data_IF_041335898182
#
_entry.id   IF_041335898182
#
_cell.length_a   1.000
_cell.length_b   1.000
_cell.length_c   1.000
_cell.angle_alpha   90.00
_cell.angle_beta   90.00
_cell.angle_gamma   90.00
#
_symmetry.space_group_name_H-M   'P 1'
#
loop_
_entity.id
_entity.type
_entity.pdbx_description
1 polymer ?
#
# COMPACT_ATOMS: atom_id res chain seq x y z
N UNK A 1 -13.47 -14.44 2.72
CA UNK A 1 -11.62 -14.78 1.85
C UNK A 1 -11.28 -13.35 1.17
N UNK A 2 -10.29 -12.93 1.20
CA UNK A 2 -9.80 -11.92 0.55
C UNK A 2 -8.54 -12.35 -0.13
N UNK A 3 -8.24 -11.76 -0.85
CA UNK A 3 -6.83 -11.63 -1.85
C UNK A 3 -6.44 -10.11 -2.29
N UNK A 4 -4.82 -10.17 -1.70
CA UNK A 4 -4.06 -8.68 -1.42
C UNK A 4 -3.61 -9.23 -2.88
N UNK A 5 -2.86 -8.12 -3.52
CA UNK A 5 -2.50 -7.31 -4.65
C UNK A 5 -1.01 -6.48 -4.15
N UNK A 6 -0.11 -6.91 -4.10
CA UNK A 6 0.68 -5.51 -4.03
C UNK A 6 1.36 -4.88 -5.31
N UNK A 7 0.72 -4.04 -5.44
CA UNK A 7 1.05 -3.04 -7.04
C UNK A 7 2.93 -2.49 -7.21
N UNK A 8 2.96 -1.50 -5.81
CA UNK A 8 4.48 -0.63 -6.02
C UNK A 8 4.62 -0.22 -5.09
N UNK A 9 5.81 -0.02 -4.97
CA UNK A 9 6.08 1.10 -3.72
C UNK A 9 7.47 1.53 -4.55
N UNK A 10 7.42 2.77 -5.62
CA UNK A 10 8.21 3.45 -5.90
C UNK A 10 8.90 4.56 -5.26
N UNK A 11 9.63 4.23 -3.91
CA UNK A 11 9.76 5.29 -3.04
C UNK A 11 11.06 5.95 -3.11
N UNK A 12 11.21 7.21 -2.43
CA UNK A 12 12.79 7.93 -2.85
C UNK A 12 12.76 8.73 -0.67
N UNK A 13 13.54 8.59 -1.00
CA UNK A 13 13.69 9.91 0.43
C UNK A 13 14.67 10.75 0.35
N UNK A 14 13.72 11.77 0.34
CA UNK A 14 13.83 13.25 0.14
C UNK A 14 13.80 13.55 -1.46
N UNK A 15 14.25 14.61 -1.92
CA UNK A 15 13.69 14.77 -3.31
C UNK A 15 14.82 14.39 -3.86
N UNK A 16 15.79 13.88 -4.00
CA UNK A 16 17.36 13.34 -4.54
C UNK A 16 17.56 12.30 -3.67
N UNK A 17 17.21 11.33 -3.19
CA UNK A 17 17.25 10.05 -2.68
C UNK A 17 17.10 8.63 -3.20
N UNK A 18 17.90 7.63 -3.32
CA UNK A 18 17.78 6.58 -4.48
C UNK A 18 16.70 6.04 -4.39
N UNK A 19 15.80 5.57 -5.05
CA UNK A 19 14.72 4.76 -4.91
C UNK A 19 14.82 3.20 -4.13
N UNK A 20 14.31 3.11 -3.19
CA UNK A 20 13.53 2.15 -2.11
C UNK A 20 12.66 1.17 -2.31
N UNK A 21 12.96 0.15 -2.32
CA UNK A 21 12.13 -0.67 -1.89
C UNK A 21 11.49 -1.13 -0.32
N UNK A 22 9.90 -0.71 -0.81
CA UNK A 22 9.18 -1.18 0.80
C UNK A 22 9.03 -3.22 0.56
N UNK A 23 8.97 -3.96 1.55
CA UNK A 23 8.45 -5.22 1.78
C UNK A 23 7.50 -4.51 2.58
N UNK A 24 5.85 -5.51 2.70
CA UNK A 24 4.92 -5.20 3.00
C UNK A 24 4.99 -6.53 4.20
N UNK A 25 4.94 -6.44 5.24
CA UNK A 25 4.54 -7.63 6.54
C UNK A 25 3.04 -7.44 6.68
N UNK A 26 2.71 -8.67 6.39
CA UNK A 26 1.25 -8.76 6.38
C UNK A 26 0.74 -9.78 7.73
N UNK A 27 0.54 -9.43 8.79
CA UNK A 27 0.31 -10.29 10.03
C UNK A 27 -1.39 -10.67 10.07
N UNK A 28 -1.93 -11.78 11.24
CA UNK A 28 -3.15 -12.03 11.19
C UNK A 28 -2.67 -12.76 12.79
N UNK A 29 -3.79 -12.40 13.64
CA UNK A 29 -3.68 -12.07 15.05
C UNK A 29 -2.30 -12.29 15.75
N UNK A 30 -1.63 -11.72 15.08
CA UNK A 30 0.16 -11.44 15.56
C UNK A 30 0.82 -12.03 14.99
N UNK A 31 0.81 -13.01 13.82
CA UNK A 31 1.53 -14.06 13.11
C UNK A 31 1.56 -13.32 12.17
N UNK A 32 2.86 -13.71 11.71
CA UNK A 32 3.08 -13.18 9.92
C UNK A 32 2.91 -14.42 9.20
N UNK A 33 1.78 -13.79 8.06
CA UNK A 33 1.17 -14.72 7.60
C UNK A 33 2.58 -13.85 6.05
N UNK A 34 2.68 -13.20 5.68
CA UNK A 34 3.65 -13.41 4.47
C UNK A 34 4.56 -11.83 4.68
N UNK A 35 5.29 -11.88 3.96
CA UNK A 35 6.39 -10.17 3.71
C UNK A 35 6.32 -10.29 2.16
N UNK A 36 5.28 -10.08 1.48
CA UNK A 36 5.21 -9.21 -0.14
C UNK A 36 6.54 -8.11 -0.29
N UNK A 37 6.66 -8.68 -1.66
CA UNK A 37 7.42 -7.67 -2.61
C UNK A 37 6.21 -7.32 -3.45
N UNK A 38 6.77 -6.05 -4.22
CA UNK A 38 5.87 -5.92 -5.35
C UNK A 38 5.55 -6.44 -6.36
N UNK A 39 4.25 -7.17 -6.64
CA UNK A 39 3.52 -7.72 -7.89
C UNK A 39 3.37 -9.24 -7.07
N UNK A 40 3.76 -9.14 -5.69
CA UNK A 40 2.89 -10.05 -4.90
C UNK A 40 1.38 -10.63 -4.45
N UNK A 41 0.56 -11.57 -4.73
CA UNK A 41 -0.33 -12.44 -3.92
C UNK A 41 -0.32 -12.75 -3.40
N UNK A 42 -1.16 -12.58 -2.41
CA UNK A 42 -1.70 -13.05 -1.29
C UNK A 42 -3.14 -13.40 -0.85
N UNK A 43 -3.31 -14.72 -0.59
CA UNK A 43 -4.90 -15.19 -0.10
C UNK A 43 -5.02 -15.34 0.90
N UNK A 44 -5.86 -14.96 1.69
CA UNK A 44 -5.96 -15.31 3.10
C UNK A 44 -7.52 -15.12 3.48
N UNK A 45 -7.66 -16.25 4.80
CA UNK A 45 -9.09 -16.85 4.87
C UNK A 45 -9.34 -16.03 6.46
N UNK A 46 -9.66 -14.73 5.63
CA UNK A 46 -10.00 -13.51 6.35
C UNK A 46 -11.09 -12.56 5.83
N UNK A 47 -11.90 -11.76 6.42
CA UNK A 47 -13.44 -11.61 6.03
C UNK A 47 -12.89 -9.83 5.54
N UNK A 48 -12.13 -9.31 6.19
CA UNK A 48 -12.10 -8.03 6.18
C UNK A 48 -10.38 -7.38 6.27
N UNK A 49 -9.33 -6.70 5.16
CA UNK A 49 -8.44 -6.13 5.39
C UNK A 49 -8.22 -5.61 7.09
N UNK A 50 -9.27 -5.34 7.99
CA UNK A 50 -9.06 -4.70 8.91
C UNK A 50 -8.72 -5.63 10.36
N UNK A 51 -8.85 -6.64 9.74
CA UNK A 51 -8.53 -8.69 10.27
C UNK A 51 -6.95 -8.19 9.97
N UNK A 52 -6.13 -7.34 9.30
CA UNK A 52 -4.54 -7.93 9.31
C UNK A 52 -4.41 -6.41 10.32
N UNK A 53 -2.82 -6.83 10.32
CA UNK A 53 -1.54 -5.81 10.75
C UNK A 53 -0.80 -5.66 9.66
N UNK A 54 -0.76 -4.63 9.18
CA UNK A 54 0.42 -4.19 7.81
C UNK A 54 1.94 -3.55 9.05
N UNK A 55 3.12 -3.81 8.74
CA UNK A 55 4.22 -3.29 9.17
C UNK A 55 5.10 -3.27 7.72
N UNK A 56 6.00 -1.77 7.78
CA UNK A 56 6.65 -1.40 6.30
C UNK A 56 7.97 -1.73 7.01
N UNK A 57 8.77 -2.97 5.76
CA UNK A 57 9.83 -2.58 5.64
C UNK A 57 10.60 -1.97 4.43
N UNK A 58 11.94 -1.30 4.90
CA UNK A 58 12.66 -0.40 3.63
C UNK A 58 14.33 -0.77 3.54
N UNK A 59 13.96 -1.42 2.52
CA UNK A 59 14.87 -2.43 2.06
C UNK A 59 16.30 -1.47 1.65
N UNK A 60 17.27 -1.60 1.59
CA UNK A 60 18.39 -0.67 2.24
C UNK A 60 18.61 0.69 2.10
N UNK A 61 17.49 1.03 2.97
CA UNK A 61 17.64 2.56 3.43
C UNK A 61 17.71 2.89 4.72
N UNK A 62 18.26 4.02 5.20
CA UNK A 62 18.34 5.07 6.81
C UNK A 62 17.04 5.45 6.81
N UNK A 63 15.80 5.51 6.15
CA UNK A 63 14.60 6.81 6.27
C UNK A 63 13.89 6.08 7.08
N UNK A 64 13.61 7.18 7.92
CA UNK A 64 12.57 6.13 9.30
C UNK A 64 11.03 7.22 8.86
N UNK A 65 10.09 6.45 8.29
CA UNK A 65 9.09 6.61 7.83
C UNK A 65 7.93 7.94 8.74
N UNK A 66 7.15 8.31 8.38
CA UNK A 66 6.25 8.73 9.33
C UNK A 66 5.08 7.82 10.32
N UNK A 67 4.33 7.73 10.66
CA UNK A 67 3.03 6.85 11.23
C UNK A 67 2.33 6.61 9.89
N UNK A 68 1.83 5.65 9.94
CA UNK A 68 1.23 5.42 8.43
C UNK A 68 0.16 5.63 8.71
N UNK A 69 -0.20 6.55 7.30
CA UNK A 69 -2.17 6.73 7.35
C UNK A 69 -2.54 5.83 6.13
N UNK A 70 -3.33 5.12 6.38
CA UNK A 70 -4.33 4.17 5.48
C UNK A 70 -5.46 4.70 5.42
N UNK A 71 -5.70 4.31 3.94
CA UNK A 71 -7.27 4.66 3.66
C UNK A 71 -7.58 3.67 2.89
N UNK A 72 -8.73 3.37 2.98
CA UNK A 72 -9.48 2.25 1.72
C UNK A 72 -10.14 2.83 0.68
N UNK A 73 -10.20 2.54 -0.19
CA UNK A 73 -11.31 3.32 -1.22
C UNK A 73 -11.98 1.97 -2.38
N UNK A 74 -12.52 2.37 -2.37
CA UNK A 74 -13.74 1.72 -3.10
C UNK A 74 -13.95 2.07 -4.70
N UNK A 75 -13.99 1.35 -5.50
CA UNK A 75 -14.48 2.12 -7.14
C UNK A 75 -15.05 2.93 -7.41
N UNK A 76 -15.89 3.20 -6.91
CA UNK A 76 -16.69 4.78 -6.87
C UNK A 76 -16.21 6.27 -5.96
N UNK A 77 -15.30 5.36 -5.14
CA UNK A 77 -14.60 7.08 -4.05
C UNK A 77 -13.61 7.39 -4.79
N UNK A 78 -13.52 9.35 -4.80
CA UNK A 78 -13.07 9.92 -5.11
C UNK A 78 -11.07 9.68 -4.25
N UNK A 79 -10.39 9.56 -4.78
CA UNK A 79 -9.09 9.91 -4.06
C UNK A 79 -9.12 11.11 -3.18
N UNK A 80 -8.99 10.81 -2.07
CA UNK A 80 -8.74 11.92 -1.56
C UNK A 80 -7.39 12.62 -1.34
N UNK A 81 -7.24 14.05 -1.00
CA UNK A 81 -6.01 14.90 -1.23
C UNK A 81 -5.14 14.02 -0.22
N UNK A 82 -4.40 13.34 -0.35
CA UNK A 82 -2.79 12.91 -0.07
C UNK A 82 -1.99 14.05 -0.06
N UNK A 83 -1.70 14.24 1.09
CA UNK A 83 -0.59 15.14 1.31
C UNK A 83 0.60 13.97 1.06
N UNK A 84 1.46 14.86 -0.18
CA UNK A 84 2.88 13.86 -0.59
C UNK A 84 2.33 12.41 -1.61
N UNK A 85 1.64 12.46 -1.81
CA UNK A 85 1.06 11.09 -2.81
C UNK A 85 1.21 12.31 -4.25
N UNK A 86 2.49 11.91 -4.77
CA UNK A 86 3.01 12.02 -6.11
C UNK A 86 2.31 11.20 -6.80
N UNK A 87 1.58 11.60 -8.02
CA UNK A 87 0.82 10.86 -8.82
C UNK A 87 -0.53 10.36 -8.31
N UNK A 88 -1.56 11.68 -7.44
CA UNK A 88 -3.23 11.08 -7.66
C UNK A 88 -4.00 10.69 -8.99
N UNK A 89 -3.21 11.00 -10.13
CA UNK A 89 -3.81 10.40 -11.72
C UNK A 89 -3.81 9.06 -11.95
N UNK A 90 -2.46 8.77 -11.18
CA UNK A 90 -2.07 7.24 -11.51
C UNK A 90 -3.21 6.79 -10.37
N UNK A 91 -2.98 7.36 -8.87
CA UNK A 91 -4.04 6.27 -8.55
C UNK A 91 -5.71 6.39 -8.71
N UNK A 92 -5.98 8.05 -9.04
CA UNK A 92 -7.54 7.91 -9.92
C UNK A 92 -7.78 6.74 -11.34
N UNK A 93 -6.49 6.54 -11.85
CA UNK A 93 -6.61 5.30 -13.21
C UNK A 93 -7.06 4.27 -12.72
N UNK A 94 -6.10 3.76 -11.34
CA UNK A 94 -6.25 2.63 -10.62
C UNK A 94 -7.58 2.00 -10.06
N UNK A 95 -8.50 3.39 -9.63
CA UNK A 95 -9.39 3.14 -9.02
C UNK A 95 -10.44 3.14 -9.92
N UNK A 96 -10.38 3.83 -11.23
CA UNK A 96 -11.54 3.52 -12.28
C UNK A 96 -11.21 2.28 -13.09
N UNK A 97 -10.38 1.03 -12.91
CA UNK A 97 -9.66 0.02 -13.26
C UNK A 97 -10.56 -1.12 -11.84
N UNK A 98 -10.91 -0.35 -11.00
CA UNK A 98 -11.44 -1.70 -9.77
C UNK A 98 -12.62 -2.11 -10.33
N UNK A 99 -13.09 -3.56 -9.94
CA UNK A 99 -14.12 -4.00 -10.09
C UNK A 99 -14.99 -3.93 -8.94
N UNK A 100 -16.25 -3.81 -9.21
CA UNK A 100 -17.06 -3.58 -7.55
C UNK A 100 -17.00 -4.31 -6.41
N UNK A 101 -16.17 -5.35 -6.27
CA UNK A 101 -15.95 -5.72 -5.68
C UNK A 101 -14.29 -5.81 -5.25
N UNK A 102 -13.68 -4.89 -6.06
CA UNK A 102 -12.26 -4.66 -5.08
C UNK A 102 -12.35 -3.20 -4.23
N UNK A 103 -11.60 -3.17 -3.66
CA UNK A 103 -10.82 -1.87 -2.47
C UNK A 103 -9.58 -1.83 -3.07
N UNK A 104 -9.16 -0.29 -2.87
CA UNK A 104 -7.74 0.05 -3.17
C UNK A 104 -7.38 0.47 -1.75
N UNK A 105 -6.12 0.18 -1.18
CA UNK A 105 -5.74 0.30 0.27
C UNK A 105 -4.67 0.91 -0.39
N UNK A 106 -4.50 2.53 0.40
CA UNK A 106 -3.69 3.02 0.13
C UNK A 106 -2.98 3.50 1.67
N UNK A 107 -1.35 3.70 1.42
CA UNK A 107 -0.55 3.77 2.82
C UNK A 107 0.04 5.02 2.52
N UNK A 108 0.12 6.22 2.96
CA UNK A 108 0.52 6.86 2.78
C UNK A 108 2.09 7.01 4.32
N UNK A 109 3.26 6.99 3.81
CA UNK A 109 4.29 6.58 4.33
C UNK A 109 5.22 7.88 4.88
N UNK A 110 5.05 9.18 3.67
CA UNK A 110 5.50 10.07 3.78
C UNK A 110 5.32 10.76 4.22
N UNK A 111 6.10 12.39 4.08
CA UNK A 111 5.19 14.20 4.54
C UNK A 111 6.26 15.10 4.10
N UNK A 112 5.00 15.73 4.04
CA UNK A 112 5.03 17.73 3.29
C UNK A 112 6.29 17.99 3.75
N UNK A 113 6.98 17.88 4.83
CA UNK A 113 8.20 18.34 5.38
C UNK A 113 9.67 18.18 4.35
N UNK A 114 9.85 18.88 3.70
CA UNK A 114 11.34 18.82 2.90
C UNK A 114 12.16 18.65 3.11
N UNK A 115 12.11 18.96 4.44
CA UNK A 115 13.50 18.37 5.96
C UNK A 115 13.65 17.14 6.23
N UNK A 116 12.65 16.46 6.06
CA UNK A 116 12.27 15.00 6.45
C UNK A 116 13.31 13.83 5.35
N UNK A 117 13.83 13.20 6.02
CA UNK A 117 13.92 12.04 5.30
C UNK A 117 13.09 10.98 4.96
N UNK A 118 11.78 11.05 4.66
CA UNK A 118 10.24 10.52 4.43
C UNK A 118 9.75 11.70 3.84
N UNK A 119 10.47 12.67 3.29
CA UNK A 119 9.87 13.52 2.32
C UNK A 119 9.99 12.65 1.11
N UNK A 120 8.48 12.95 0.08
CA UNK A 120 8.72 12.32 -1.18
C UNK A 120 8.59 10.86 -0.91
N UNK A 121 8.05 10.41 0.15
CA UNK A 121 8.24 8.66 0.70
C UNK A 121 6.61 8.36 -0.14
N UNK A 122 6.66 7.85 -1.38
CA UNK A 122 5.20 7.31 -2.06
C UNK A 122 4.99 5.89 -0.79
N UNK A 123 3.02 6.28 -1.61
CA UNK A 123 2.48 4.94 -0.79
C UNK A 123 2.81 3.86 -1.15
N UNK A 124 2.32 3.01 -0.15
CA UNK A 124 2.12 0.96 -0.88
C UNK A 124 0.97 1.37 -1.09
N UNK A 125 0.58 0.70 -2.66
CA UNK A 125 -0.52 0.56 -2.86
C UNK A 125 -1.09 -1.12 -2.68
N UNK A 126 -2.07 -1.58 -2.60
CA UNK A 126 -2.52 -2.86 -2.50
C UNK A 126 -4.23 -2.93 -2.93
N UNK A 127 -4.39 -3.77 -4.18
CA UNK A 127 -5.51 -4.09 -4.68
C UNK A 127 -6.12 -5.30 -3.23
N UNK A 128 -7.17 -4.56 -2.69
CA UNK A 128 -8.23 -6.25 -2.27
C UNK A 128 -9.00 -6.42 -3.04
N UNK A 129 -8.92 -7.97 -3.07
CA UNK A 129 -10.15 -8.16 -4.17
C UNK A 129 -10.94 -9.37 -2.91
N UNK A 130 -12.13 -8.78 -2.58
CA UNK A 130 -12.87 -9.73 -1.92
C UNK A 130 -13.49 -10.44 -2.17
N UNK A 131 -14.08 -10.62 -3.42
CA UNK A 131 -14.22 -12.52 -4.10
C UNK A 131 -12.97 -12.93 -4.84
N UNK A 132 -11.85 -13.24 -4.21
CA UNK A 132 -11.19 -14.09 -5.00
C UNK A 132 -11.69 -15.57 -5.84
N UNK A 133 -11.34 -15.54 -6.86
CA UNK A 133 -11.54 -17.01 -7.70
C UNK A 133 -10.61 -17.92 -6.90
N UNK A 134 -10.64 -18.89 -6.79
CA UNK A 134 -9.47 -20.35 -6.17
C UNK A 134 -9.23 -20.67 -7.28
N UNK A 135 -8.11 -20.64 -7.57
CA UNK A 135 -7.76 -21.50 -8.83
C UNK A 135 -8.15 -23.15 -8.55
N UNK A 136 -8.87 -23.97 -9.42
CA UNK A 136 -9.45 -25.20 -9.79
C UNK A 136 -8.57 -26.03 -9.42
#
# INVERSE_FOLDING_TARGET
MIELLYLASQIQCGAYGSLINVKVDVYHNQELVQTMSAQDKLLLPVNSINDLTFKYRFINSSCSPVTPTQVLLGSEDAVPTLAAAYEQQSIQQLLNGLKSYEELFLVELGTTNTNSTAYDLQDVVLIVNNNPQLPD
#
